data_IF_123583344640
#
_entry.id   IF_123583344640
#
_cell.length_a   1.000
_cell.length_b   1.000
_cell.length_c   1.000
_cell.angle_alpha   90.00
_cell.angle_beta   90.00
_cell.angle_gamma   90.00
#
_symmetry.space_group_name_H-M   'P 1'
#
loop_
_entity.id
_entity.type
_entity.pdbx_description
1 polymer ?
#
# COMPACT_ATOMS: atom_id res chain seq x y z
N UNK A 1 -24.60 -16.14 27.13
CA UNK A 1 -23.44 -15.08 27.19
C UNK A 1 -24.12 -13.64 26.76
N UNK A 2 -23.41 -12.78 27.33
CA UNK A 2 -23.64 -11.54 26.52
C UNK A 2 -23.15 -10.85 25.57
N UNK A 3 -22.84 -10.61 24.75
CA UNK A 3 -23.21 -10.37 23.13
C UNK A 3 -21.03 -9.64 23.75
N UNK A 4 -20.73 -8.43 24.22
CA UNK A 4 -19.65 -8.21 24.58
C UNK A 4 -18.84 -9.22 25.43
N UNK A 5 -19.56 -10.34 26.08
CA UNK A 5 -18.64 -11.24 26.42
C UNK A 5 -18.04 -12.25 25.16
N UNK A 6 -19.16 -12.39 24.41
CA UNK A 6 -18.87 -13.32 23.06
C UNK A 6 -17.43 -12.15 21.82
N UNK A 7 -17.52 -11.33 21.85
CA UNK A 7 -16.66 -10.78 21.37
C UNK A 7 -15.84 -10.19 22.08
N UNK A 8 -15.50 -10.26 23.29
CA UNK A 8 -14.54 -10.00 24.17
C UNK A 8 -13.35 -11.63 23.33
N UNK A 9 -13.99 -12.69 24.06
CA UNK A 9 -13.80 -14.04 23.97
C UNK A 9 -13.24 -14.26 22.50
N UNK A 10 -13.77 -13.73 21.37
CA UNK A 10 -13.32 -14.06 20.20
C UNK A 10 -11.91 -12.84 20.13
N UNK A 11 -12.04 -11.57 20.34
CA UNK A 11 -10.65 -11.32 20.04
C UNK A 11 -9.62 -11.59 21.25
N UNK A 12 -10.21 -12.42 22.04
CA UNK A 12 -8.64 -12.77 22.74
C UNK A 12 -7.94 -13.59 22.34
N UNK A 13 -8.72 -14.68 21.65
CA UNK A 13 -8.26 -15.68 20.53
C UNK A 13 -7.59 -14.66 19.27
N UNK A 14 -7.94 -14.27 18.85
CA UNK A 14 -7.06 -13.22 17.75
C UNK A 14 -5.76 -13.20 17.95
N UNK A 15 -5.80 -12.27 18.93
CA UNK A 15 -4.68 -11.57 19.72
C UNK A 15 -4.12 -12.45 20.02
N UNK A 16 -3.74 -13.68 20.85
CA UNK A 16 -3.29 -15.06 20.86
C UNK A 16 -2.74 -15.83 19.46
N UNK A 17 -3.26 -15.50 19.00
CA UNK A 17 -3.17 -16.20 17.55
C UNK A 17 -1.87 -15.39 16.83
N UNK A 18 -2.33 -14.25 16.64
CA UNK A 18 -1.47 -13.45 16.46
C UNK A 18 0.26 -13.06 17.46
N UNK A 19 0.13 -13.15 18.37
CA UNK A 19 1.31 -13.19 19.82
C UNK A 19 1.89 -14.17 19.55
N UNK A 20 1.69 -15.85 19.38
CA UNK A 20 1.92 -16.77 19.48
C UNK A 20 3.07 -17.43 18.12
N UNK A 21 2.87 -16.31 17.02
CA UNK A 21 3.36 -16.59 15.83
C UNK A 21 4.86 -16.06 15.55
N UNK A 22 5.70 -16.17 16.35
CA UNK A 22 7.35 -15.53 16.90
C UNK A 22 7.98 -16.58 15.63
N UNK A 23 7.91 -17.06 14.83
CA UNK A 23 8.25 -18.37 13.39
C UNK A 23 8.62 -17.63 12.02
N UNK A 24 9.67 -18.06 11.72
CA UNK A 24 10.00 -18.05 10.35
C UNK A 24 8.60 -17.28 9.35
N UNK A 25 9.37 -16.03 8.51
CA UNK A 25 8.74 -15.60 7.47
C UNK A 25 8.74 -16.39 6.12
N UNK A 26 8.88 -17.76 6.35
CA UNK A 26 8.07 -18.83 5.07
C UNK A 26 7.32 -19.63 5.30
N UNK A 27 6.53 -19.28 6.64
CA UNK A 27 5.15 -20.23 6.35
C UNK A 27 4.05 -18.77 6.27
N UNK A 28 4.84 -18.02 5.98
CA UNK A 28 3.65 -16.68 5.44
C UNK A 28 2.87 -17.09 4.65
N UNK A 29 3.16 -18.03 3.90
CA UNK A 29 2.20 -17.94 2.22
C UNK A 29 0.82 -18.46 2.78
N UNK A 30 1.10 -19.86 3.80
CA UNK A 30 -0.30 -20.28 4.31
C UNK A 30 -1.04 -19.83 5.41
N UNK A 31 -0.72 -19.19 5.99
CA UNK A 31 -1.02 -17.99 6.68
C UNK A 31 -1.52 -16.90 6.98
N UNK A 32 -1.56 -16.61 5.38
CA UNK A 32 -2.05 -15.45 5.22
C UNK A 32 -3.64 -15.39 5.53
N UNK A 33 -4.15 -14.54 6.03
CA UNK A 33 -5.47 -13.72 6.55
C UNK A 33 -5.79 -12.89 5.61
N UNK A 34 -6.53 -13.46 4.58
CA UNK A 34 -6.86 -12.54 3.21
C UNK A 34 -8.53 -11.67 3.63
N UNK A 35 -7.99 -10.49 4.34
CA UNK A 35 -8.96 -9.84 4.93
C UNK A 35 -10.16 -9.47 4.19
N UNK A 36 -10.23 -9.39 2.85
CA UNK A 36 -11.26 -9.48 1.95
C UNK A 36 -12.25 -10.47 1.61
N UNK A 37 -11.69 -11.76 2.52
CA UNK A 37 -12.63 -12.82 2.09
C UNK A 37 -13.80 -13.22 3.38
N UNK A 38 -14.75 -12.85 2.90
CA UNK A 38 -16.35 -13.32 4.21
C UNK A 38 -16.73 -14.55 3.73
N UNK A 39 -16.45 -15.81 5.14
CA UNK A 39 -17.10 -16.79 4.91
C UNK A 39 -18.37 -16.93 5.29
N UNK A 40 -19.37 -17.54 4.42
CA UNK A 40 -21.09 -17.58 4.38
C UNK A 40 -21.61 -18.75 5.65
N UNK A 41 -22.49 -18.81 6.08
CA UNK A 41 -23.22 -20.00 7.39
C UNK A 41 -23.65 -21.21 6.01
N UNK A 42 -23.45 -20.75 4.69
CA UNK A 42 -22.94 -22.48 4.11
C UNK A 42 -21.74 -22.90 3.78
N UNK A 43 -20.80 -22.34 4.13
CA UNK A 43 -19.30 -22.12 4.28
C UNK A 43 -18.49 -21.88 2.72
N UNK A 44 -19.31 -21.21 2.06
CA UNK A 44 -19.09 -20.53 0.60
C UNK A 44 -18.09 -19.77 0.77
N UNK A 45 -17.37 -18.75 0.04
CA UNK A 45 -16.29 -17.46 0.31
C UNK A 45 -16.75 -16.53 -0.47
N UNK A 46 -17.34 -15.53 -0.09
CA UNK A 46 -17.09 -14.13 -0.92
C UNK A 46 -16.17 -13.41 -0.51
N UNK A 47 -16.11 -12.58 -1.74
CA UNK A 47 -14.57 -11.81 -1.91
C UNK A 47 -15.74 -10.05 -1.91
N UNK A 48 -15.22 -9.67 -0.72
CA UNK A 48 -16.12 -8.47 -0.17
C UNK A 48 -15.81 -7.17 -0.52
N UNK A 49 -14.56 -7.37 -1.05
CA UNK A 49 -13.79 -5.80 -2.01
C UNK A 49 -12.84 -6.29 -2.81
N UNK A 50 -12.25 -6.54 -4.02
CA UNK A 50 -11.11 -6.40 -4.37
C UNK A 50 -10.49 -5.26 -4.73
N UNK A 51 -10.62 -3.86 -3.86
CA UNK A 51 -10.24 -2.60 -5.01
C UNK A 51 -8.87 -2.56 -5.45
N UNK A 52 -8.70 -3.87 -6.34
CA UNK A 52 -7.27 -3.42 -7.09
C UNK A 52 -7.79 -2.93 -8.02
N UNK A 53 -6.79 -1.38 -7.99
CA UNK A 53 -6.47 -0.60 -8.84
C UNK A 53 -6.53 -0.93 -10.13
N UNK A 54 -7.03 -1.08 -10.99
CA UNK A 54 -6.79 -1.02 -12.98
C UNK A 54 -5.46 -0.37 -13.21
N UNK A 55 -5.00 -0.99 -14.15
CA UNK A 55 -3.67 -0.69 -14.75
C UNK A 55 -3.99 1.01 -15.31
N UNK A 56 -5.58 1.17 -15.53
CA UNK A 56 -5.46 2.45 -15.96
C UNK A 56 -5.35 3.83 -15.16
N UNK A 57 -6.03 3.02 -13.94
CA UNK A 57 -6.19 4.47 -12.46
C UNK A 57 -5.04 4.52 -11.96
N UNK A 58 -4.26 3.63 -12.52
CA UNK A 58 -2.41 3.43 -11.69
C UNK A 58 -2.31 4.40 -12.93
N UNK A 59 -1.98 4.25 -13.42
CA UNK A 59 -1.73 5.28 -14.77
C UNK A 59 -1.84 6.70 -14.47
N UNK A 60 -3.21 6.97 -14.33
CA UNK A 60 -3.66 8.11 -14.03
C UNK A 60 -3.36 8.76 -12.24
N UNK A 61 -3.21 8.39 -11.51
CA UNK A 61 -2.67 8.52 -10.40
C UNK A 61 -1.39 9.03 -10.45
N UNK A 62 -0.27 8.34 -11.40
CA UNK A 62 0.89 7.83 -11.72
C UNK A 62 1.02 9.62 -12.46
N UNK A 63 0.23 9.62 -13.72
CA UNK A 63 0.48 10.74 -14.25
C UNK A 63 0.10 11.90 -14.12
N UNK A 64 -0.84 12.22 -12.67
CA UNK A 64 -1.26 13.07 -12.03
C UNK A 64 -0.40 13.69 -11.25
N UNK A 65 0.47 12.55 -10.26
CA UNK A 65 1.24 12.96 -9.63
C UNK A 65 2.70 13.38 -10.10
N UNK A 66 3.29 12.77 -11.72
CA UNK A 66 4.07 13.69 -12.37
C UNK A 66 3.86 14.56 -12.40
N UNK A 67 2.49 15.18 -12.99
CA UNK A 67 2.47 16.20 -13.21
C UNK A 67 2.71 17.56 -12.39
N UNK A 68 2.25 17.21 -10.88
CA UNK A 68 2.07 18.09 -9.94
C UNK A 68 3.53 17.99 -9.41
N UNK A 69 4.14 17.19 -9.43
CA UNK A 69 5.72 17.14 -8.78
C UNK A 69 6.64 18.16 -10.02
N UNK A 70 6.36 17.54 -11.38
CA UNK A 70 7.04 18.53 -12.39
C UNK A 70 6.58 20.34 -12.02
N UNK A 71 5.36 20.34 -12.20
CA UNK A 71 5.08 22.17 -11.63
C UNK A 71 5.97 22.32 -10.05
N UNK A 72 5.37 21.68 -8.84
CA UNK A 72 6.22 22.39 -7.76
C UNK A 72 8.31 22.39 -7.98
N UNK A 73 8.01 21.48 -8.45
CA UNK A 73 9.82 21.15 -8.08
C UNK A 73 10.52 21.11 -9.91
N UNK A 74 9.91 21.49 -10.94
CA UNK A 74 10.92 21.36 -12.43
C UNK A 74 11.38 23.21 -12.09
N UNK A 75 10.59 24.07 -12.32
CA UNK A 75 10.99 25.45 -12.39
C UNK A 75 11.92 25.71 -11.31
N UNK A 76 12.29 24.92 -10.12
CA UNK A 76 13.05 25.57 -8.65
C UNK A 76 13.98 24.64 -9.68
N UNK A 77 14.30 23.55 -10.03
CA UNK A 77 15.48 23.28 -10.65
C UNK A 77 15.79 23.71 -11.50
N UNK A 78 15.77 24.23 -12.82
CA UNK A 78 15.81 24.90 -14.12
C UNK A 78 16.92 25.61 -13.30
N UNK A 79 16.20 26.76 -12.42
CA UNK A 79 16.69 28.06 -12.02
C UNK A 79 17.98 27.57 -11.33
N UNK A 80 18.25 26.58 -10.49
CA UNK A 80 19.20 25.94 -9.50
C UNK A 80 20.42 25.08 -10.18
N UNK A 81 19.69 24.58 -11.50
CA UNK A 81 20.87 23.64 -11.67
C UNK A 81 21.34 24.15 -13.43
N UNK A 82 20.23 24.53 -13.90
CA UNK A 82 20.43 25.33 -15.73
C UNK A 82 21.44 25.85 -15.36
N UNK A 83 21.80 27.45 -14.84
CA UNK A 83 23.14 28.19 -14.73
C UNK A 83 24.34 27.04 -14.75
N UNK A 84 24.42 26.57 -13.78
CA UNK A 84 25.60 25.73 -13.61
C UNK A 84 25.96 24.88 -14.56
N UNK A 85 25.13 24.01 -15.49
CA UNK A 85 25.25 23.11 -16.67
C UNK A 85 25.81 24.16 -17.72
N UNK A 86 25.34 25.26 -18.23
CA UNK A 86 25.52 26.07 -19.44
C UNK A 86 26.61 27.19 -18.87
N UNK A 87 26.83 27.00 -17.88
CA UNK A 87 28.62 27.71 -17.23
C UNK A 87 29.44 26.68 -17.77
N UNK A 88 29.40 25.40 -17.24
CA UNK A 88 30.38 24.46 -17.51
C UNK A 88 30.65 23.82 -19.55
N UNK A 89 29.08 23.98 -19.55
CA UNK A 89 28.97 23.88 -21.39
C UNK A 89 30.20 24.67 -22.34
N UNK A 90 29.86 26.16 -21.30
CA UNK A 90 30.29 27.41 -22.49
C UNK A 90 31.92 27.75 -22.14
N UNK A 91 32.41 27.80 -20.56
CA UNK A 91 33.74 27.47 -19.99
C UNK A 91 34.56 26.57 -20.16
N UNK A 92 33.91 25.61 -21.53
CA UNK A 92 35.08 24.42 -22.34
C UNK A 92 34.92 24.86 -23.59
N UNK A 93 34.51 25.78 -24.50
CA UNK A 93 34.82 26.17 -25.07
C UNK A 93 35.74 27.54 -25.50
#
# INVERSE_FOLDING_TARGET
>A
MSEQQSIKDTLDVIRKALEDDESSLEEIKDNVLILNKLVKEDGTIDVIEDNSLTKSEIKEILDNKLEELFDQHFEKWLNSKLPAHLEKYFNKK
#
